data_IF_893449694634
#
_entry.id   IF_893449694634
#
_cell.length_a   1.000
_cell.length_b   1.000
_cell.length_c   1.000
_cell.angle_alpha   90.00
_cell.angle_beta   90.00
_cell.angle_gamma   90.00
#
_symmetry.space_group_name_H-M   'P 1'
#
loop_
_entity.id
_entity.type
_entity.pdbx_description
1 polymer ?
#
# COMPACT_ATOMS: atom_id res chain seq x y z
N UNK A 1 -28.43 -7.51 11.51
CA UNK A 1 -27.53 -6.35 11.15
C UNK A 1 -25.84 -6.58 12.33
N UNK A 2 -25.24 -6.69 11.05
CA UNK A 2 -24.01 -7.63 11.42
C UNK A 2 -23.15 -6.68 12.54
N UNK A 3 -23.10 -6.76 13.76
CA UNK A 3 -22.07 -5.96 14.18
C UNK A 3 -20.92 -5.40 13.88
N UNK A 4 -20.11 -4.79 12.92
CA UNK A 4 -18.95 -4.40 12.66
C UNK A 4 -18.27 -4.50 13.93
N UNK A 5 -16.97 -5.14 13.36
CA UNK A 5 -15.94 -5.29 14.29
C UNK A 5 -14.71 -4.29 14.33
N UNK A 6 -14.59 -3.09 14.36
CA UNK A 6 -13.46 -2.46 14.79
C UNK A 6 -12.13 -3.19 15.07
N UNK A 7 -12.20 -3.85 16.19
CA UNK A 7 -10.74 -4.94 16.95
C UNK A 7 -9.81 -4.92 15.27
N UNK A 8 -10.33 -6.01 14.37
CA UNK A 8 -9.24 -6.34 13.28
C UNK A 8 -8.21 -4.96 12.40
N UNK A 9 -9.59 -3.89 12.29
CA UNK A 9 -8.87 -2.81 11.62
C UNK A 9 -8.12 -2.24 12.62
N UNK A 10 -8.27 -1.93 13.89
CA UNK A 10 -7.65 -1.09 14.84
C UNK A 10 -6.38 -1.61 15.17
N UNK A 11 -6.05 -2.86 15.37
CA UNK A 11 -5.04 -4.35 15.49
C UNK A 11 -3.54 -4.38 14.26
N UNK A 12 -4.42 -4.10 13.08
CA UNK A 12 -3.32 -3.47 11.78
C UNK A 12 -2.95 -2.21 12.00
N UNK A 13 -4.00 -1.65 11.92
CA UNK A 13 -3.49 -0.27 11.99
C UNK A 13 -2.04 0.28 13.16
N UNK A 14 -2.33 -0.57 14.35
CA UNK A 14 -1.40 -0.33 15.53
C UNK A 14 0.19 -1.09 14.33
N UNK A 15 -0.17 -2.24 14.33
CA UNK A 15 0.94 -2.72 13.60
C UNK A 15 1.84 -2.17 12.41
N UNK A 16 0.87 -1.88 11.85
CA UNK A 16 1.61 -0.95 10.13
C UNK A 16 2.29 0.36 10.84
N UNK A 17 1.92 0.68 12.08
CA UNK A 17 2.10 2.31 12.27
C UNK A 17 3.15 2.14 13.74
N UNK A 18 3.14 0.58 14.05
CA UNK A 18 4.23 0.36 15.16
C UNK A 18 5.35 0.38 13.77
N UNK A 19 5.24 -0.80 12.86
CA UNK A 19 6.46 -0.79 11.89
C UNK A 19 6.70 0.12 11.40
N UNK A 20 6.05 1.07 10.98
CA UNK A 20 6.61 2.71 10.07
C UNK A 20 7.56 3.65 11.10
N UNK A 21 6.88 3.47 12.48
CA UNK A 21 7.85 4.40 13.44
C UNK A 21 9.57 3.35 13.80
N UNK A 22 9.33 1.84 14.06
CA UNK A 22 10.01 1.48 13.77
C UNK A 22 11.20 1.56 12.65
N UNK A 23 10.36 1.28 11.65
CA UNK A 23 11.46 1.86 10.19
C UNK A 23 11.98 3.22 10.02
N UNK A 24 11.41 4.19 10.86
CA UNK A 24 11.99 5.60 10.87
C UNK A 24 13.20 6.26 11.72
N UNK A 25 12.75 5.23 13.28
CA UNK A 25 14.15 5.58 14.19
C UNK A 25 14.91 4.72 13.86
N UNK A 26 15.45 4.10 12.62
CA UNK A 26 16.26 2.72 12.84
C UNK A 26 17.42 3.03 12.05
N UNK A 27 18.78 2.64 11.71
CA UNK A 27 19.29 2.70 10.78
C UNK A 27 19.11 1.71 9.34
N UNK A 28 19.93 2.80 8.59
CA UNK A 28 19.33 2.13 7.02
C UNK A 28 19.15 3.51 6.23
N UNK A 29 19.52 2.68 4.84
CA UNK A 29 19.18 4.09 3.86
C UNK A 29 17.81 4.92 3.78
N UNK A 30 17.68 5.83 4.28
CA UNK A 30 16.84 6.88 4.55
C UNK A 30 15.67 6.62 3.11
N UNK A 31 16.41 7.03 1.85
CA UNK A 31 15.90 6.46 0.50
C UNK A 31 14.80 5.39 0.26
N UNK A 32 15.17 4.28 1.24
CA UNK A 32 14.41 3.13 1.31
C UNK A 32 13.34 3.23 2.74
N UNK A 33 13.80 3.50 3.57
CA UNK A 33 12.82 3.76 4.87
C UNK A 33 12.17 4.98 4.75
N UNK A 34 12.38 5.30 4.33
CA UNK A 34 11.14 6.90 4.07
C UNK A 34 10.10 6.23 3.20
N UNK A 35 10.14 5.79 2.20
CA UNK A 35 8.60 5.55 1.15
C UNK A 35 8.07 4.07 1.88
N UNK A 36 9.03 3.57 2.61
CA UNK A 36 8.57 2.37 3.41
C UNK A 36 7.94 2.71 4.62
N UNK A 37 8.47 3.45 5.32
CA UNK A 37 7.44 4.18 6.00
C UNK A 37 6.00 4.83 5.56
N UNK A 38 6.28 5.40 5.11
CA UNK A 38 5.10 6.38 3.95
C UNK A 38 3.96 5.10 3.99
N UNK A 39 4.60 3.98 3.07
CA UNK A 39 3.29 2.86 2.69
C UNK A 39 2.79 2.29 3.65
N UNK A 40 3.40 2.35 4.85
CA UNK A 40 2.62 1.19 6.03
C UNK A 40 1.73 2.57 6.78
N UNK A 41 2.32 4.20 6.52
CA UNK A 41 1.41 4.80 7.06
C UNK A 41 -0.03 4.81 6.23
N UNK A 42 0.17 5.17 5.15
CA UNK A 42 -0.65 4.92 4.22
C UNK A 42 -2.14 3.99 4.30
N UNK A 43 -1.21 2.49 4.40
CA UNK A 43 -2.14 1.42 5.20
C UNK A 43 -2.98 1.48 6.14
N UNK A 44 -2.26 2.14 7.37
CA UNK A 44 -2.63 2.51 8.27
C UNK A 44 -3.89 3.36 8.51
N UNK A 45 -3.60 4.26 7.85
CA UNK A 45 -4.68 5.50 7.28
C UNK A 45 -5.85 4.90 6.95
N UNK A 46 -6.18 3.81 5.79
CA UNK A 46 -7.29 3.16 5.24
C UNK A 46 -7.79 2.96 6.43
N UNK A 47 -6.86 1.62 7.35
CA UNK A 47 -7.44 1.18 8.33
C UNK A 47 -8.32 2.10 9.35
N UNK A 48 -7.95 3.24 9.89
CA UNK A 48 -8.24 4.20 10.65
C UNK A 48 -9.71 4.89 9.97
N UNK A 49 -9.48 5.05 8.64
CA UNK A 49 -10.35 5.54 7.80
C UNK A 49 -12.09 4.71 7.46
N UNK A 50 -11.55 2.94 7.77
CA UNK A 50 -12.54 2.70 7.79
C UNK A 50 -13.10 2.31 9.07
N UNK A 51 -12.56 2.62 10.07
CA UNK A 51 -13.55 2.34 11.35
C UNK A 51 -14.21 3.72 11.85
N UNK A 52 -13.78 4.92 10.84
CA UNK A 52 -15.24 6.05 10.63
C UNK A 52 -15.87 6.06 10.03
N UNK A 53 -15.55 5.11 8.73
CA UNK A 53 -16.34 4.88 7.58
C UNK A 53 -17.62 3.90 8.30
N UNK A 54 -17.19 3.30 8.96
CA UNK A 54 -18.44 2.04 9.76
C UNK A 54 -19.27 3.06 10.91
N UNK A 55 -18.37 3.84 11.76
CA UNK A 55 -19.00 4.47 12.71
C UNK A 55 -20.29 5.23 12.37
N UNK A 56 -19.78 6.22 11.21
CA UNK A 56 -20.85 7.13 10.46
C UNK A 56 -20.54 6.52 9.01
N UNK A 57 -21.51 5.78 8.50
CA UNK A 57 -22.09 4.92 7.42
C UNK A 57 -22.69 6.60 6.12
N UNK A 58 -23.57 7.04 6.91
CA UNK A 58 -24.02 8.28 5.82
C UNK A 58 -23.17 9.15 5.99
N UNK A 59 -21.81 9.24 6.62
CA UNK A 59 -20.90 10.33 6.24
C UNK A 59 -20.25 9.91 5.35
N UNK A 60 -19.97 10.49 3.96
CA UNK A 60 -19.18 9.98 2.51
C UNK A 60 -17.64 11.02 3.19
N UNK A 61 -17.67 11.55 4.10
CA UNK A 61 -16.07 12.38 4.23
C UNK A 61 -15.13 11.71 4.37
N UNK A 62 -15.70 10.30 5.72
CA UNK A 62 -14.31 9.59 5.68
C UNK A 62 -14.39 8.27 4.28
N UNK A 63 -15.52 8.09 4.16
CA UNK A 63 -15.27 7.57 2.52
C UNK A 63 -13.85 8.52 1.98
N UNK A 64 -14.34 9.41 1.07
CA UNK A 64 -13.59 9.93 0.36
C UNK A 64 -12.02 10.28 0.85
N UNK A 65 -12.12 10.33 1.95
CA UNK A 65 -11.01 10.09 2.75
C UNK A 65 -10.16 8.71 2.80
N UNK A 66 -10.82 7.83 2.88
CA UNK A 66 -10.38 6.60 2.51
C UNK A 66 -9.65 6.55 0.90
N UNK A 67 -10.46 6.24 -0.05
CA UNK A 67 -10.01 6.56 -1.70
C UNK A 67 -8.54 7.68 -1.64
N UNK A 68 -8.79 8.88 -0.67
CA UNK A 68 -8.00 9.64 -1.57
C UNK A 68 -6.35 9.46 -0.08
N UNK A 69 -6.16 8.26 0.62
CA UNK A 69 -5.35 7.60 0.82
C UNK A 69 -4.61 6.81 0.47
N UNK A 70 -5.79 5.48 -0.45
CA UNK A 70 -5.38 4.27 -1.01
C UNK A 70 -4.92 5.06 -2.38
N UNK A 71 -4.77 6.49 -2.82
CA UNK A 71 -4.79 6.28 -4.11
C UNK A 71 -3.38 6.43 -4.38
N UNK A 72 -2.53 6.75 -3.02
CA UNK A 72 -1.18 7.28 -2.97
C UNK A 72 -0.26 5.59 -2.82
N UNK A 73 -1.26 4.77 -2.73
CA UNK A 73 -0.09 3.40 -2.48
C UNK A 73 0.69 3.19 -3.62
N UNK A 74 -0.04 3.37 -4.71
CA UNK A 74 0.54 2.59 -5.93
C UNK A 74 1.98 3.30 -6.63
N UNK A 75 1.77 4.69 -6.55
CA UNK A 75 2.98 5.74 -6.61
C UNK A 75 4.13 5.71 -5.52
N UNK A 76 3.50 5.21 -4.62
CA UNK A 76 4.85 5.35 -3.32
C UNK A 76 5.25 3.80 -3.28
N UNK A 77 4.45 2.32 -3.60
CA UNK A 77 5.38 1.45 -3.89
C UNK A 77 6.12 1.14 -5.27
N UNK A 78 5.83 2.17 -6.36
CA UNK A 78 6.57 2.39 -7.28
C UNK A 78 7.76 3.13 -6.82
N UNK A 79 7.77 4.44 -6.09
CA UNK A 79 9.26 4.47 -5.60
C UNK A 79 9.82 3.38 -4.87
N UNK A 80 9.20 3.26 -3.95
CA UNK A 80 10.06 2.13 -2.94
C UNK A 80 10.91 1.26 -3.77
N UNK A 81 10.18 0.46 -5.01
CA UNK A 81 10.91 -0.62 -5.98
C UNK A 81 11.56 0.08 -6.64
N UNK A 82 12.07 1.33 -6.80
CA UNK A 82 13.02 1.81 -7.65
C UNK A 82 13.89 2.10 -6.28
N UNK A 83 13.82 2.94 -5.81
CA UNK A 83 14.92 3.00 -4.47
C UNK A 83 15.61 1.46 -4.16
N UNK A 84 14.48 -0.04 -3.93
CA UNK A 84 15.44 -1.16 -3.93
C UNK A 84 16.26 -1.80 -5.14
N UNK A 85 15.67 -1.04 -6.01
CA UNK A 85 16.01 -2.10 -7.08
C UNK A 85 17.55 -1.54 -8.09
N UNK A 86 17.57 -0.24 -7.68
CA UNK A 86 18.22 0.80 -8.02
C UNK A 86 18.41 1.15 -9.26
N UNK A 87 17.29 0.91 -10.31
CA UNK A 87 17.36 0.68 -11.68
C UNK A 87 17.89 2.09 -12.88
N UNK A 88 18.38 2.11 -13.56
CA UNK A 88 18.47 3.11 -14.52
C UNK A 88 17.60 4.72 -14.13
N UNK A 89 18.06 5.38 -13.53
CA UNK A 89 17.35 6.07 -13.01
C UNK A 89 16.83 7.35 -13.48
N UNK A 90 16.88 7.47 -14.93
CA UNK A 90 15.91 8.63 -15.34
C UNK A 90 14.14 8.29 -15.88
N UNK A 91 14.35 6.69 -16.71
CA UNK A 91 12.86 6.67 -17.39
C UNK A 91 11.52 6.73 -16.14
N UNK A 92 12.69 5.36 -15.15
CA UNK A 92 11.59 5.27 -13.93
C UNK A 92 11.07 6.15 -13.32
N UNK A 93 11.90 7.06 -12.66
CA UNK A 93 11.86 8.05 -11.99
C UNK A 93 11.09 9.05 -13.13
N UNK A 94 10.85 9.57 -14.24
CA UNK A 94 9.74 10.40 -14.66
C UNK A 94 8.23 9.34 -14.56
N UNK A 95 8.37 8.23 -15.19
CA UNK A 95 7.02 7.33 -14.62
C UNK A 95 6.49 7.40 -13.24
N UNK A 96 7.21 7.59 -12.56
CA UNK A 96 6.85 7.56 -10.94
C UNK A 96 6.19 9.10 -10.54
N UNK A 97 7.19 9.88 -11.11
CA UNK A 97 6.44 11.22 -10.81
C UNK A 97 4.87 11.22 -11.61
N UNK A 98 4.92 10.70 -12.36
CA UNK A 98 4.05 11.12 -13.31
C UNK A 98 2.52 9.88 -12.86
N UNK A 99 3.26 9.17 -11.87
CA UNK A 99 1.68 8.59 -11.23
C UNK A 99 1.77 9.15 -9.84
N UNK A 100 3.00 9.96 -9.16
CA UNK A 100 1.98 10.98 -7.87
C UNK A 100 1.58 11.81 -8.90
N UNK A 101 1.66 12.20 -9.89
CA UNK A 101 0.93 13.70 -10.25
C UNK A 101 -0.45 13.36 -10.75
N UNK A 102 -0.62 11.89 -11.22
CA UNK A 102 -2.34 11.47 -11.74
C UNK A 102 -2.99 10.96 -10.17
N UNK A 103 -2.09 10.48 -9.27
CA UNK A 103 -2.90 10.71 -7.92
C UNK A 103 -3.25 11.84 -7.10
N UNK A 104 -2.24 12.88 -7.18
CA UNK A 104 -2.51 14.08 -6.78
C UNK A 104 -4.06 14.93 -7.32
N UNK A 105 -4.38 14.15 -8.64
CA UNK A 105 -5.65 14.58 -9.21
C UNK A 105 -6.43 13.92 -9.06
N UNK A 106 -6.43 12.81 -8.91
CA UNK A 106 -7.61 11.86 -8.21
C UNK A 106 -7.53 12.37 -6.65
N UNK A 107 -6.63 12.61 -6.15
CA UNK A 107 -7.02 12.83 -4.91
C UNK A 107 -8.02 14.59 -4.49
N UNK A 108 -7.52 15.46 -5.51
CA UNK A 108 -8.41 16.74 -5.90
C UNK A 108 -10.52 16.21 -6.72
N UNK A 109 -10.03 15.22 -7.27
CA UNK A 109 -11.19 14.62 -8.00
C UNK A 109 -12.54 14.79 -6.68
N UNK A 110 -11.86 13.15 -6.23
CA UNK A 110 -12.44 12.16 -4.87
C UNK A 110 -13.52 13.36 -4.14
N UNK A 111 -12.43 14.50 -3.71
CA UNK A 111 -12.90 15.75 -2.68
C UNK A 111 -14.27 16.52 -3.94
N UNK A 112 -13.88 17.20 -4.91
CA UNK A 112 -14.30 17.73 -5.75
C UNK A 112 -15.70 17.23 -6.38
N UNK A 113 -16.17 15.63 -6.78
CA UNK A 113 -16.99 15.31 -7.34
C UNK A 113 -18.02 14.71 -6.11
N UNK A 114 -19.24 15.38 -5.84
CA UNK A 114 -19.96 14.80 -4.80
C UNK A 114 -20.71 13.34 -4.75
N UNK A 115 -20.43 12.74 -6.85
CA UNK A 115 -21.16 11.45 -6.95
C UNK A 115 -19.96 10.79 -7.00
N UNK A 116 -18.40 11.29 -6.44
CA UNK A 116 -18.06 10.12 -6.38
C UNK A 116 -18.00 9.21 -5.76
N UNK A 117 -18.17 8.84 -4.48
CA UNK A 117 -19.03 8.13 -3.21
C UNK A 117 -20.47 8.80 -2.45
N UNK A 118 -21.94 8.34 -2.86
CA UNK A 118 -22.75 8.40 -2.08
C UNK A 118 -22.85 7.94 -0.85
N UNK A 119 -22.60 6.48 -0.53
CA UNK A 119 -22.86 6.07 0.61
C UNK A 119 -21.61 4.56 0.74
N UNK A 120 -21.48 4.09 1.91
CA UNK A 120 -21.12 2.79 1.99
C UNK A 120 -22.39 2.63 3.16
N UNK A 121 -21.68 0.41 2.62
CA UNK A 121 -22.51 -0.36 3.23
C UNK A 121 -21.68 -1.67 4.14
N UNK A 122 -21.36 -1.15 5.86
CA UNK A 122 -20.48 -1.78 6.77
C UNK A 122 -20.73 -3.38 6.73
N UNK A 123 -20.02 -4.79 6.40
CA UNK A 123 -20.64 -5.49 6.81
C UNK A 123 -19.39 -6.12 7.84
N UNK A 124 -19.93 -6.81 8.40
CA UNK A 124 -19.03 -7.67 9.57
C UNK A 124 -17.43 -7.40 10.29
N UNK A 125 -16.45 -7.18 8.41
CA UNK A 125 -15.37 -7.42 8.72
C UNK A 125 -14.76 -6.05 7.30
N UNK A 126 -15.92 -5.94 6.60
CA UNK A 126 -15.38 -4.99 5.32
C UNK A 126 -16.61 -3.77 4.85
N UNK A 127 -16.01 -2.80 4.30
CA UNK A 127 -17.02 -1.80 3.90
C UNK A 127 -17.12 -2.36 2.44
N UNK A 128 -18.64 -1.94 1.83
CA UNK A 128 -18.49 -1.82 0.37
C UNK A 128 -19.25 -0.16 -0.33
N UNK A 129 -18.85 0.25 -1.23
CA UNK A 129 -19.42 1.45 -1.54
C UNK A 129 -19.69 1.25 -2.85
N UNK A 130 -21.04 2.09 -2.86
CA UNK A 130 -22.03 1.52 -3.98
C UNK A 130 -22.12 2.74 -5.16
N UNK A 131 -21.31 2.51 -6.10
CA UNK A 131 -21.05 3.05 -7.62
C UNK A 131 -20.85 2.92 -8.75
N UNK A 132 -21.59 2.84 -9.45
CA UNK A 132 -21.11 2.86 -11.46
C UNK A 132 -20.74 4.31 -12.05
N UNK A 133 -19.77 5.00 -12.31
CA UNK A 133 -19.57 5.61 -12.61
C UNK A 133 -17.95 5.58 -13.12
N UNK A 134 -17.49 6.54 -14.09
CA UNK A 134 -16.39 6.62 -15.45
C UNK A 134 -15.45 6.69 -14.31
N UNK A 135 -15.50 7.71 -13.12
CA UNK A 135 -14.63 8.02 -12.19
C UNK A 135 -14.14 7.16 -11.70
N UNK A 136 -15.37 6.42 -11.01
CA UNK A 136 -14.24 5.34 -10.22
C UNK A 136 -13.78 3.97 -11.14
N UNK A 137 -14.20 3.84 -12.38
CA UNK A 137 -13.50 2.88 -13.35
C UNK A 137 -12.30 3.64 -13.85
N UNK A 138 -12.01 4.80 -14.05
CA UNK A 138 -11.07 5.38 -13.97
C UNK A 138 -9.87 5.32 -12.85
N UNK A 139 -10.49 5.38 -11.50
CA UNK A 139 -9.37 5.45 -10.10
C UNK A 139 -9.07 3.84 -10.22
N UNK A 140 -10.07 3.09 -10.47
CA UNK A 140 -9.40 1.60 -9.97
C UNK A 140 -8.63 1.11 -11.32
N UNK A 141 -8.77 1.16 -12.33
CA UNK A 141 -7.67 0.98 -13.44
C UNK A 141 -6.39 1.93 -13.10
N UNK A 142 -6.27 3.21 -12.45
CA UNK A 142 -5.15 3.70 -12.24
C UNK A 142 -4.30 2.80 -11.07
N UNK A 143 -5.08 2.42 -10.24
CA UNK A 143 -4.73 1.80 -9.18
C UNK A 143 -4.32 0.42 -9.55
N UNK A 144 -5.15 -0.45 -10.46
CA UNK A 144 -4.58 -1.76 -10.82
C UNK A 144 -3.07 -2.26 -11.65
N UNK A 145 -3.32 -0.51 -12.46
CA UNK A 145 -2.33 -0.52 -13.41
C UNK A 145 -0.87 -0.38 -12.18
N UNK A 146 -1.32 0.50 -11.33
CA UNK A 146 -0.20 0.62 -10.61
C UNK A 146 0.30 -0.70 -9.57
N UNK A 147 -0.65 -1.33 -9.29
CA UNK A 147 -0.56 -2.50 -8.40
C UNK A 147 0.18 -3.90 -9.67
N UNK A 148 0.27 -3.68 -10.75
CA UNK A 148 0.43 -4.46 -12.27
C UNK A 148 1.92 -3.80 -12.37
N UNK A 149 2.48 -2.95 -12.37
CA UNK A 149 3.49 -2.39 -12.31
C UNK A 149 4.39 -2.51 -11.40
N UNK A 150 4.15 -2.63 -9.93
CA UNK A 150 4.80 -3.38 -8.68
C UNK A 150 5.31 -4.08 -9.39
N UNK A 151 4.28 -5.26 -9.58
CA UNK A 151 4.58 -6.98 -9.60
C UNK A 151 5.37 -7.06 -10.87
N UNK A 152 5.14 -6.51 -11.72
CA UNK A 152 5.50 -6.66 -12.79
C UNK A 152 7.52 -5.58 -13.26
N UNK A 153 7.23 -4.76 -12.71
CA UNK A 153 8.96 -4.11 -11.72
C UNK A 153 9.40 -4.71 -11.22
N UNK A 154 8.72 -5.25 -9.93
CA UNK A 154 9.62 -6.08 -9.57
C UNK A 154 10.23 -7.26 -9.57
N UNK A 155 9.37 -8.31 -10.93
CA UNK A 155 10.25 -9.22 -11.15
C UNK A 155 10.99 -9.24 -12.33
N UNK A 156 11.08 -7.71 -12.93
CA UNK A 156 11.91 -7.39 -14.17
C UNK A 156 13.14 -6.93 -13.42
N UNK A 157 13.32 -5.99 -11.93
CA UNK A 157 14.11 -6.22 -11.34
C UNK A 157 14.77 -7.27 -10.38
N UNK A 158 14.44 -8.34 -10.12
CA UNK A 158 15.13 -9.48 -9.84
C UNK A 158 15.52 -10.16 -11.17
N UNK A 159 15.32 -10.15 -12.26
CA UNK A 159 15.90 -10.47 -13.35
C UNK A 159 17.56 -10.20 -13.59
N UNK A 160 17.44 -8.61 -13.20
CA UNK A 160 18.41 -7.54 -13.65
C UNK A 160 19.38 -7.53 -12.84
N UNK A 161 19.30 -7.76 -11.64
CA UNK A 161 19.73 -7.58 -10.17
C UNK A 161 21.06 -8.27 -9.80
N UNK A 162 22.24 -8.35 -9.77
CA UNK A 162 23.31 -8.78 -9.24
C UNK A 162 23.41 -8.81 -7.83
N UNK A 163 22.86 -7.93 -6.95
CA UNK A 163 22.97 -8.02 -5.33
C UNK A 163 22.67 -8.51 -4.83
N UNK A 164 23.04 -9.36 -4.10
CA UNK A 164 22.23 -10.56 -3.25
C UNK A 164 21.07 -10.08 -2.15
N UNK A 165 21.58 -8.52 -1.24
CA UNK A 165 20.63 -8.37 -1.04
C UNK A 165 19.78 -7.18 -1.13
N UNK A 166 20.01 -6.44 -2.78
CA UNK A 166 18.67 -6.15 -3.43
C UNK A 166 17.96 -7.03 -3.95
N UNK A 167 18.40 -8.01 -4.43
CA UNK A 167 17.23 -9.50 -4.68
C UNK A 167 16.51 -9.21 -3.81
N UNK A 168 17.16 -9.88 -2.36
CA UNK A 168 16.18 -10.32 -1.49
C UNK A 168 15.37 -9.01 -1.01
N UNK A 169 15.88 -7.80 -1.03
CA UNK A 169 14.40 -6.67 -0.45
C UNK A 169 13.66 -6.86 -1.61
N UNK A 170 13.95 -6.73 -2.93
CA UNK A 170 13.00 -6.83 -3.77
C UNK A 170 12.11 -7.89 -3.70
N UNK A 171 12.66 -9.29 -3.62
CA UNK A 171 12.06 -10.51 -3.33
C UNK A 171 10.92 -10.13 -2.26
N UNK A 172 11.57 -9.67 -1.02
CA UNK A 172 10.65 -9.76 0.11
C UNK A 172 9.27 -8.98 -0.12
N UNK A 173 9.65 -7.20 -0.95
CA UNK A 173 8.47 -6.63 -1.78
C UNK A 173 7.76 -7.32 -2.75
N UNK A 174 7.77 -8.51 -3.27
CA UNK A 174 7.51 -8.69 -4.69
C UNK A 174 6.49 -9.65 -3.96
N UNK A 175 7.24 -10.46 -2.47
CA UNK A 175 5.98 -11.63 -2.18
C UNK A 175 5.11 -10.49 -1.12
N UNK A 176 5.17 -9.87 -0.97
CA UNK A 176 3.87 -9.12 0.04
C UNK A 176 3.65 -8.75 -1.15
N UNK A 177 3.51 -8.14 -2.00
CA UNK A 177 2.50 -7.53 -3.09
C UNK A 177 1.95 -8.66 -3.64
N UNK A 178 2.24 -9.58 -4.11
CA UNK A 178 1.83 -10.88 -4.93
C UNK A 178 1.10 -11.45 -3.65
N UNK A 179 1.33 -11.46 -2.52
CA UNK A 179 0.67 -12.32 -1.46
C UNK A 179 -1.07 -11.39 -1.62
N UNK A 180 -0.47 -10.49 -1.35
CA UNK A 180 -2.16 -9.67 -0.69
C UNK A 180 -2.96 -9.59 -1.98
N UNK A 181 -2.46 -9.44 -3.29
CA UNK A 181 -3.04 -9.15 -4.21
C UNK A 181 -4.02 -10.57 -4.90
N UNK A 182 -3.30 -11.91 -4.43
CA UNK A 182 -3.66 -13.28 -4.84
C UNK A 182 -4.64 -13.26 -3.22
N UNK A 183 -4.35 -13.35 -2.61
CA UNK A 183 -5.52 -13.11 -1.23
C UNK A 183 -6.84 -12.76 -1.34
N UNK A 184 -6.82 -11.08 -1.72
CA UNK A 184 -8.18 -10.34 -1.92
C UNK A 184 -9.00 -10.86 -3.34
N UNK A 185 -7.82 -11.00 -4.46
CA UNK A 185 -8.50 -11.81 -5.82
C UNK A 185 -9.38 -13.39 -5.55
N UNK A 186 -8.73 -13.69 -4.37
CA UNK A 186 -9.05 -15.15 -4.65
C UNK A 186 -10.19 -15.04 -3.44
N UNK A 187 -10.59 -13.99 -2.47
CA UNK A 187 -11.65 -13.57 -2.01
C UNK A 187 -12.92 -13.13 -2.74
N UNK A 188 -12.70 -12.35 -3.60
CA UNK A 188 -13.48 -11.40 -4.42
C UNK A 188 -14.10 -12.94 -5.75
N UNK A 189 -13.45 -14.12 -6.29
CA UNK A 189 -13.54 -15.18 -7.13
C UNK A 189 -14.62 -15.80 -5.86
N UNK A 190 -14.60 -16.20 -4.83
CA UNK A 190 -15.16 -17.30 -3.94
C UNK A 190 -16.38 -16.42 -3.14
N UNK A 191 -16.13 -15.27 -2.62
CA UNK A 191 -17.36 -14.78 -2.15
C UNK A 191 -17.78 -13.77 -2.88
N UNK A 192 -18.90 -13.99 -4.06
CA UNK A 192 -19.43 -13.04 -4.55
C UNK A 192 -19.93 -11.12 -4.43
N UNK A 193 -20.48 -11.09 -2.94
CA UNK A 193 -20.43 -10.29 -2.42
C UNK A 193 -18.92 -9.21 -1.71
N UNK A 194 -17.98 -9.95 -1.96
CA UNK A 194 -16.56 -9.04 -1.69
C UNK A 194 -16.28 -8.16 -3.13
N UNK A 195 -16.70 -8.43 -4.51
CA UNK A 195 -16.71 -7.36 -5.59
C UNK A 195 -17.01 -6.34 -5.37
N UNK A 196 -18.11 -5.77 -4.83
CA UNK A 196 -18.51 -4.10 -4.51
C UNK A 196 -16.95 -3.85 -3.45
N UNK A 197 -16.59 -4.57 -2.24
CA UNK A 197 -15.54 -4.56 -1.22
C UNK A 197 -14.55 -4.49 -1.82
N UNK A 198 -14.12 -4.45 -2.85
CA UNK A 198 -12.59 -4.98 -3.10
C UNK A 198 -11.29 -3.98 -2.24
N UNK A 199 -11.38 -2.43 -2.18
CA UNK A 199 -10.81 -1.77 -1.77
C UNK A 199 -10.33 -1.94 0.12
N UNK A 200 -11.73 -2.30 0.26
CA UNK A 200 -11.26 -2.85 1.82
C UNK A 200 -10.83 -4.05 2.64
N UNK A 201 -11.26 -5.02 1.52
CA UNK A 201 -10.70 -6.35 1.27
C UNK A 201 -8.99 -6.25 1.02
N UNK A 202 -8.56 -5.96 0.44
CA UNK A 202 -7.11 -5.74 -0.54
C UNK A 202 -6.93 -4.99 0.82
N UNK A 203 -6.88 -3.89 1.43
CA UNK A 203 -6.58 -3.47 2.66
C UNK A 203 -6.39 -4.82 4.23
N UNK A 204 -7.32 -5.35 4.52
CA UNK A 204 -7.28 -6.43 5.26
C UNK A 204 -5.90 -7.34 5.24
N UNK A 205 -5.86 -7.54 3.50
CA UNK A 205 -4.54 -8.18 2.66
C UNK A 205 -3.52 -7.77 3.21
N UNK A 206 -3.58 -6.78 3.30
CA UNK A 206 -2.23 -5.46 3.19
C UNK A 206 -1.25 -5.97 4.35
N UNK A 207 -1.99 -6.31 5.36
CA UNK A 207 -1.39 -7.00 6.78
C UNK A 207 0.08 -7.87 6.49
N UNK A 208 -0.44 -8.27 5.33
CA UNK A 208 0.36 -9.52 4.45
C UNK A 208 1.67 -8.76 3.77
N UNK A 209 1.58 -7.59 3.16
CA UNK A 209 2.15 -6.80 2.63
C UNK A 209 3.21 -6.22 3.96
N UNK A 210 2.64 -5.49 4.99
CA UNK A 210 3.49 -5.00 6.11
C UNK A 210 3.91 -5.78 7.06
N UNK A 211 3.59 -7.14 7.05
CA UNK A 211 4.65 -8.17 7.29
C UNK A 211 6.36 -8.09 6.56
N UNK A 212 6.16 -8.22 5.13
CA UNK A 212 6.82 -8.69 4.09
C UNK A 212 8.10 -7.18 4.42
N UNK A 213 7.18 -6.03 4.27
CA UNK A 213 8.10 -4.56 4.46
C UNK A 213 8.54 -4.63 5.60
N UNK A 214 8.19 -5.07 7.23
CA UNK A 214 9.37 -4.88 8.55
C UNK A 214 9.98 -5.82 8.17
N UNK A 215 10.01 -6.98 7.53
CA UNK A 215 11.54 -7.77 7.09
C UNK A 215 12.20 -7.42 5.93
N UNK A 216 11.87 -6.42 5.31
CA UNK A 216 12.89 -5.26 4.53
C UNK A 216 13.20 -4.45 5.51
N UNK A 217 12.75 -3.73 6.22
CA UNK A 217 13.68 -2.99 7.23
C UNK A 217 14.33 -3.49 8.31
N UNK A 218 14.27 -4.96 8.82
CA UNK A 218 14.66 -5.78 9.26
C UNK A 218 16.31 -5.92 9.26
N UNK A 219 16.14 -6.54 7.47
CA UNK A 219 17.35 -6.70 6.62
C UNK A 219 18.16 -4.95 6.47
N UNK A 220 17.62 -4.55 6.29
CA UNK A 220 18.01 -2.94 5.90
C UNK A 220 19.33 -2.48 7.11
N UNK A 221 18.54 -2.79 8.41
CA UNK A 221 19.26 -2.82 9.69
C UNK A 221 20.43 -3.42 9.93
N UNK A 222 20.27 -4.94 9.54
CA UNK A 222 21.39 -5.70 10.18
C UNK A 222 22.06 -5.70 9.32
N UNK A 223 22.13 -4.92 7.63
CA UNK A 223 23.12 -5.04 6.74
C UNK A 223 23.99 -3.70 6.87
N UNK A 224 23.33 -2.64 7.62
CA UNK A 224 23.76 -1.02 7.92
C UNK A 224 24.89 -1.65 9.33
N UNK A 225 24.31 -2.54 10.48
CA UNK A 225 25.54 -2.73 11.60
C UNK A 225 26.33 -3.35 11.46
N UNK A 226 26.57 -4.70 10.17
CA UNK A 226 27.47 -5.64 9.30
C UNK A 226 28.48 -4.61 8.92
N UNK A 227 28.33 -3.66 8.43
CA UNK A 227 28.62 -2.15 7.29
C UNK A 227 29.66 -1.35 8.69
N UNK A 228 28.86 -0.80 9.42
CA UNK A 228 29.82 -0.34 10.83
C UNK A 228 30.23 -1.06 11.60
N UNK A 229 30.74 -2.42 12.02
CA UNK A 229 31.24 -3.23 12.18
C UNK A 229 32.69 -3.79 11.40
N UNK A 230 32.59 -3.61 9.69
CA UNK A 230 33.72 -3.96 9.42
C UNK A 230 34.33 -2.41 9.24
N UNK A 231 33.84 -1.03 8.97
CA UNK A 231 34.67 -0.25 9.24
C UNK A 231 35.58 0.22 10.16
N UNK A 232 35.63 -0.88 11.55
CA UNK A 232 35.73 -0.40 12.81
C UNK A 232 37.29 -1.39 13.12
N UNK A 233 37.20 -2.36 12.04
CA UNK A 233 38.50 -3.77 11.98
C UNK A 233 39.36 -2.98 11.19
N UNK A 234 39.42 -1.95 10.67
CA UNK A 234 40.40 -1.13 9.62
C UNK A 234 40.51 0.27 10.40
#
# INVERSE_FOLDING_TARGET
MSTYSPALSIATAAFELGAAAWALRGPGRPEVLRPLALLLVLLAGYQVAEVFVCAAPHDVFWARVAFADVVWLPPVGWLLLLRLARPERRRWGHLTAGAFAIAGFFTVWVFADPRFVTGSVCQAVFASYTHPTLALEAYGAFYHLGLWGMIGGGIAALVHLDGPRERAHVADFLAGTVTFVVLALTTEVVYAPARDATPSIMCHYALALAIFLARVIWRERRSHGQALAAAYQH
#
